data_IF_276504391536
#
_entry.id   IF_276504391536
#
_cell.length_a   1.000
_cell.length_b   1.000
_cell.length_c   1.000
_cell.angle_alpha   90.00
_cell.angle_beta   90.00
_cell.angle_gamma   90.00
#
_symmetry.space_group_name_H-M   'P 1'
#
loop_
_entity.id
_entity.type
_entity.pdbx_description
1 polymer ?
#
# COMPACT_ATOMS: atom_id res chain seq x y z
N UNK A 1 -18.42 5.00 3.76
CA UNK A 1 -18.22 3.84 4.15
C UNK A 1 -19.89 3.24 4.84
N UNK A 2 -19.63 2.08 5.24
CA UNK A 2 -20.99 1.45 6.16
C UNK A 2 -20.84 1.84 7.52
N UNK A 3 -19.91 1.82 7.87
CA UNK A 3 -19.24 2.18 9.34
C UNK A 3 -18.95 3.59 9.91
N UNK A 4 -19.50 4.41 10.99
CA UNK A 4 -18.58 5.76 11.32
C UNK A 4 -18.20 5.40 12.60
N UNK A 5 -17.34 6.26 13.07
CA UNK A 5 -17.17 6.46 15.14
C UNK A 5 -16.81 5.09 15.17
N UNK A 6 -17.22 5.21 17.07
CA UNK A 6 -16.92 4.38 17.62
C UNK A 6 -17.34 2.51 16.29
N UNK A 7 -18.02 2.47 15.75
CA UNK A 7 -18.44 0.98 15.48
C UNK A 7 -17.44 1.08 14.37
N UNK A 8 -17.05 2.10 13.65
CA UNK A 8 -15.72 1.32 12.62
C UNK A 8 -14.07 0.99 13.74
N UNK A 9 -14.01 2.03 14.26
CA UNK A 9 -12.68 1.47 15.60
C UNK A 9 -13.18 0.78 16.15
N UNK A 10 -14.21 -0.16 16.49
CA UNK A 10 -14.27 -1.43 17.05
C UNK A 10 -14.12 -2.40 15.77
N UNK A 11 -14.50 -2.65 14.20
CA UNK A 11 -14.46 -3.20 13.41
C UNK A 11 -13.43 -3.29 13.07
N UNK A 12 -12.04 -2.22 12.91
CA UNK A 12 -10.45 -1.87 12.71
C UNK A 12 -9.99 -2.98 13.51
N UNK A 13 -10.21 -3.04 15.31
CA UNK A 13 -9.75 -3.79 16.42
C UNK A 13 -10.08 -5.40 16.06
N UNK A 14 -11.23 -5.53 15.84
CA UNK A 14 -11.77 -6.81 15.47
C UNK A 14 -11.22 -7.04 14.67
N UNK A 15 -10.84 -6.65 13.27
CA UNK A 15 -9.96 -6.96 11.81
C UNK A 15 -8.92 -7.36 12.12
N UNK A 16 -7.86 -6.31 13.31
CA UNK A 16 -6.63 -6.81 13.33
C UNK A 16 -6.46 -7.91 13.86
N UNK A 17 -6.75 -7.96 15.07
CA UNK A 17 -7.11 -9.67 16.08
C UNK A 17 -7.17 -10.22 15.45
N UNK A 18 -7.96 -10.88 14.34
CA UNK A 18 -8.52 -11.66 13.61
C UNK A 18 -7.61 -11.90 12.34
N UNK A 19 -6.91 -10.87 11.86
CA UNK A 19 -5.00 -11.20 11.48
C UNK A 19 -4.30 -11.67 12.12
N UNK A 20 -4.02 -11.16 13.28
CA UNK A 20 -3.03 -11.99 14.33
C UNK A 20 -3.57 -13.11 14.69
N UNK A 21 -4.23 -13.64 15.19
CA UNK A 21 -5.04 -14.87 15.09
C UNK A 21 -4.99 -16.13 13.93
N UNK A 22 -5.26 -15.35 12.55
CA UNK A 22 -4.77 -15.79 11.67
C UNK A 22 -3.73 -15.98 10.94
N UNK A 23 -2.39 -15.91 11.85
CA UNK A 23 -0.99 -16.00 11.64
C UNK A 23 -0.52 -14.60 10.49
N UNK A 24 -1.51 -13.92 10.58
CA UNK A 24 -0.96 -12.80 9.37
C UNK A 24 -1.15 -13.60 7.94
N UNK A 25 -2.12 -14.33 7.72
CA UNK A 25 -2.32 -14.80 6.79
C UNK A 25 -3.79 -14.61 6.07
N UNK A 26 -3.75 -14.24 4.66
CA UNK A 26 -5.25 -13.92 3.78
C UNK A 26 -6.26 -14.64 4.12
N UNK A 27 -6.87 -14.51 4.66
CA UNK A 27 -8.57 -15.06 5.29
C UNK A 27 -9.02 -14.45 4.75
N UNK A 28 -9.20 -13.83 3.53
CA UNK A 28 -10.75 -13.16 2.69
C UNK A 28 -10.22 -13.89 1.50
N UNK A 29 -11.75 -13.03 1.34
CA UNK A 29 -11.78 -14.25 -0.53
C UNK A 29 -12.07 -12.90 -1.63
N UNK A 30 -12.21 -12.91 -2.74
CA UNK A 30 -12.35 -11.90 -4.16
C UNK A 30 -12.70 -11.00 -3.55
N UNK A 31 -13.90 -10.74 -2.73
CA UNK A 31 -14.30 -9.19 -2.49
C UNK A 31 -13.78 -8.76 -1.65
N UNK A 32 -13.14 -9.33 -0.67
CA UNK A 32 -12.74 -8.29 0.85
C UNK A 32 -11.09 -8.16 0.39
N UNK A 33 -10.41 -9.12 -0.23
CA UNK A 33 -8.63 -9.06 -0.20
C UNK A 33 -8.57 -8.04 -0.42
N UNK A 34 -9.04 -7.27 -1.54
CA UNK A 34 -8.26 -5.63 -2.17
C UNK A 34 -8.10 -4.69 -0.87
N UNK A 35 -9.29 -4.89 -0.34
CA UNK A 35 -9.27 -3.94 0.92
C UNK A 35 -8.29 -4.17 2.18
N UNK A 36 -8.17 -5.22 2.72
CA UNK A 36 -6.89 -5.44 3.60
C UNK A 36 -6.28 -4.89 4.07
N UNK A 37 -5.06 -4.67 2.99
CA UNK A 37 -3.84 -3.76 3.14
C UNK A 37 -4.47 -2.71 3.28
N UNK A 38 -5.20 -2.03 2.87
CA UNK A 38 -5.48 -0.79 2.64
C UNK A 38 -6.16 0.15 4.00
N UNK A 39 -7.35 -0.70 4.36
CA UNK A 39 -8.06 -0.78 5.74
C UNK A 39 -7.04 -0.72 6.90
N UNK A 40 -6.05 -1.75 6.77
CA UNK A 40 -5.12 -1.85 8.01
C UNK A 40 -4.45 -0.81 7.67
N UNK A 41 -3.77 0.20 7.04
CA UNK A 41 -3.19 0.98 7.00
C UNK A 41 -3.78 2.29 7.50
N UNK A 42 -5.02 2.25 6.85
CA UNK A 42 -6.21 3.65 7.96
C UNK A 42 -6.66 3.58 8.93
N UNK A 43 -6.32 2.29 9.60
CA UNK A 43 -6.50 2.17 10.71
C UNK A 43 -5.43 2.47 11.68
N UNK A 44 -4.01 2.87 11.11
CA UNK A 44 -3.20 2.96 11.67
C UNK A 44 -2.29 2.05 11.49
N UNK A 45 -2.69 0.58 11.42
CA UNK A 45 -1.43 -0.49 11.81
C UNK A 45 -0.67 -1.01 9.95
N UNK A 46 0.08 -0.16 10.28
CA UNK A 46 1.02 -0.64 8.84
C UNK A 46 2.12 -1.36 9.01
N UNK A 47 2.34 -1.33 10.67
CA UNK A 47 3.43 -3.14 10.52
C UNK A 47 2.40 -4.40 9.79
N UNK A 48 0.92 -4.28 10.89
CA UNK A 48 0.07 -5.38 10.05
C UNK A 48 0.41 -5.34 9.26
N UNK A 49 -0.33 -4.85 8.49
CA UNK A 49 -0.07 -4.80 6.99
C UNK A 49 0.97 -5.71 6.42
N UNK A 50 2.40 -5.12 6.33
CA UNK A 50 3.45 -5.14 5.86
C UNK A 50 3.79 -6.99 6.29
N UNK A 51 3.27 -7.23 7.67
CA UNK A 51 3.71 -8.24 7.89
C UNK A 51 2.86 -9.62 6.77
N UNK A 52 1.43 -8.95 7.03
CA UNK A 52 0.54 -10.01 5.89
C UNK A 52 1.30 -9.84 4.62
N UNK A 53 1.80 -8.81 3.83
CA UNK A 53 2.56 -8.44 2.63
C UNK A 53 3.83 -9.20 2.62
N UNK A 54 4.38 -9.29 3.16
CA UNK A 54 5.18 -10.21 4.07
C UNK A 54 5.67 -11.69 3.94
N UNK A 55 4.53 -12.18 4.43
CA UNK A 55 4.21 -13.66 4.86
C UNK A 55 4.11 -14.38 3.99
N UNK A 56 5.25 -15.71 4.35
CA UNK A 56 5.72 -16.19 3.46
C UNK A 56 5.13 -17.43 3.46
N UNK A 57 3.94 -17.56 4.55
CA UNK A 57 2.88 -19.01 4.71
C UNK A 57 1.68 -18.31 3.90
N UNK A 58 1.22 -19.32 3.69
CA UNK A 58 -0.34 -19.51 2.87
C UNK A 58 -1.43 -19.41 3.85
N UNK A 59 -2.52 -19.10 3.63
CA UNK A 59 -2.75 -18.11 2.33
C UNK A 59 -2.10 -16.86 2.53
N UNK A 60 -1.36 -16.54 1.33
CA UNK A 60 -0.18 -14.96 1.52
C UNK A 60 0.16 -15.02 -0.19
N UNK A 61 0.61 -13.63 -0.13
CA UNK A 61 1.10 -13.83 -2.01
C UNK A 61 2.70 -14.19 -1.80
N UNK A 62 3.42 -14.03 -0.72
CA UNK A 62 4.92 -14.46 -0.84
C UNK A 62 4.95 -15.92 -0.71
N UNK A 63 3.76 -16.19 -0.04
CA UNK A 63 3.72 -18.17 0.15
C UNK A 63 3.39 -18.87 -1.36
N UNK A 64 2.66 -17.68 -1.81
CA UNK A 64 2.91 -18.56 -3.52
C UNK A 64 4.17 -18.24 -3.79
N UNK A 65 5.17 -16.99 -3.85
CA UNK A 65 6.15 -16.73 -4.51
C UNK A 65 6.91 -17.89 -4.02
N UNK A 66 7.08 -18.57 -2.64
CA UNK A 66 7.87 -19.40 -2.30
C UNK A 66 7.48 -21.19 -2.87
N UNK A 67 6.25 -21.35 -3.50
CA UNK A 67 5.71 -22.22 -4.22
C UNK A 67 6.24 -22.39 -5.57
N UNK A 68 6.44 -21.37 -5.92
CA UNK A 68 7.63 -20.73 -7.84
C UNK A 68 6.58 -20.07 -8.65
N UNK A 69 5.09 -19.76 -8.17
CA UNK A 69 4.25 -18.29 -8.23
C UNK A 69 5.44 -17.03 -9.32
N UNK A 70 5.08 -17.25 -10.59
CA UNK A 70 5.45 -16.05 -11.30
C UNK A 70 4.54 -14.81 -11.30
N UNK A 71 3.33 -15.33 -11.22
CA UNK A 71 2.15 -14.24 -11.71
C UNK A 71 1.51 -14.64 -10.09
N UNK A 72 0.30 -13.63 -9.95
CA UNK A 72 -0.56 -14.16 -8.77
C UNK A 72 -1.67 -14.91 -9.10
N UNK A 73 -1.90 -15.56 -8.03
CA UNK A 73 -2.59 -16.91 -8.74
C UNK A 73 -4.35 -16.61 -7.72
N UNK A 74 -4.88 -17.43 -8.13
CA UNK A 74 -6.43 -17.29 -8.08
C UNK A 74 -6.93 -18.13 -7.12
N UNK A 75 -6.61 -19.18 -6.73
CA UNK A 75 -6.66 -19.53 -5.10
C UNK A 75 -4.68 -19.67 -4.70
N UNK A 76 -4.90 -19.70 -3.37
CA UNK A 76 -3.43 -19.99 -2.69
C UNK A 76 -2.32 -21.27 -2.94
N UNK A 77 -3.35 -22.63 -3.40
CA UNK A 77 -2.76 -23.64 -4.24
C UNK A 77 -2.51 -23.63 -5.28
N UNK A 78 -2.77 -22.82 -6.22
CA UNK A 78 -2.54 -22.52 -7.49
C UNK A 78 -3.47 -23.99 -8.47
N UNK A 79 -4.26 -24.20 -7.65
CA UNK A 79 -5.65 -25.27 -8.42
C UNK A 79 -6.57 -24.71 -9.98
N UNK A 80 -6.48 -23.58 -10.01
CA UNK A 80 -6.98 -22.83 -10.89
C UNK A 80 -6.70 -21.58 -11.78
N UNK A 81 -6.95 -20.60 -12.00
CA UNK A 81 -5.98 -19.61 -12.85
C UNK A 81 -4.87 -19.09 -12.20
N UNK A 82 -3.88 -18.93 -12.82
CA UNK A 82 -2.30 -18.25 -12.45
C UNK A 82 -2.37 -16.68 -12.82
N UNK A 83 -3.54 -16.04 -12.93
CA UNK A 83 -3.59 -14.69 -13.22
C UNK A 83 -5.30 -14.23 -12.79
N UNK A 84 -5.09 -13.63 -11.62
CA UNK A 84 -6.44 -13.30 -11.02
C UNK A 84 -5.93 -11.85 -10.25
N UNK A 85 -7.51 -11.02 -11.10
CA UNK A 85 -7.10 -9.67 -10.47
C UNK A 85 -7.25 -9.41 -8.92
N UNK A 86 -8.26 -10.18 -8.61
CA UNK A 86 -8.57 -9.66 -7.09
C UNK A 86 -7.58 -10.15 -5.82
N UNK A 87 -6.44 -11.02 -5.85
CA UNK A 87 -5.44 -11.25 -5.22
C UNK A 87 -4.66 -10.25 -5.61
N UNK A 88 -4.10 -10.09 -6.86
CA UNK A 88 -3.31 -9.25 -7.71
C UNK A 88 -3.60 -7.47 -7.34
N UNK A 89 -4.79 -7.03 -6.95
CA UNK A 89 -5.29 -5.63 -6.02
C UNK A 89 -4.23 -5.31 -5.08
N UNK A 90 -3.32 -6.45 -4.63
CA UNK A 90 -2.09 -6.01 -3.86
C UNK A 90 -1.23 -4.88 -4.88
N UNK A 91 -0.99 -4.87 -5.86
CA UNK A 91 -0.05 -4.16 -6.68
C UNK A 91 -0.56 -2.40 -6.43
N UNK A 92 -1.96 -2.40 -6.56
CA UNK A 92 -2.10 -1.24 -6.32
C UNK A 92 -1.85 -0.17 -4.91
N UNK A 93 -1.87 -1.51 -3.74
CA UNK A 93 -1.29 -0.59 -2.72
C UNK A 93 0.03 -0.69 -2.41
N UNK A 94 0.70 -1.15 -3.49
CA UNK A 94 2.03 -1.03 -3.83
C UNK A 94 2.84 0.53 -3.81
N UNK A 95 1.35 0.80 -4.89
CA UNK A 95 1.36 2.32 -5.83
C UNK A 95 1.14 3.38 -4.23
N UNK A 96 -0.56 2.78 -3.84
CA UNK A 96 -0.92 3.81 -2.95
C UNK A 96 -0.91 4.03 -2.04
N UNK A 97 -0.52 2.61 -0.93
CA UNK A 97 0.66 2.77 0.43
C UNK A 97 1.53 2.81 0.32
N UNK A 98 2.82 2.05 -0.36
CA UNK A 98 3.89 1.96 -0.10
C UNK A 98 4.77 2.84 -0.38
N UNK A 99 4.36 3.19 -1.56
CA UNK A 99 5.19 4.27 -2.60
C UNK A 99 4.52 5.98 -1.97
N UNK A 100 3.13 5.79 -1.60
CA UNK A 100 2.08 6.84 -1.52
C UNK A 100 1.28 7.84 -2.91
N UNK A 101 1.41 6.87 -3.60
CA UNK A 101 1.01 8.00 -4.86
C UNK A 101 -0.72 7.87 -5.38
N UNK A 102 -1.66 8.96 -5.17
CA UNK A 102 -2.52 8.46 -4.92
C UNK A 102 -3.12 9.78 -6.33
N UNK A 103 -4.27 9.60 -6.90
CA UNK A 103 -4.69 10.64 -7.42
C UNK A 103 -6.24 10.55 -7.41
N UNK A 104 -6.30 12.09 -6.73
CA UNK A 104 -7.37 12.72 -6.07
C UNK A 104 -8.27 13.92 -7.11
N UNK A 105 -7.87 13.68 -8.01
CA UNK A 105 -8.32 14.89 -9.04
C UNK A 105 -7.60 14.55 -10.67
N UNK A 106 -8.14 15.56 -11.33
CA UNK A 106 -7.59 15.49 -12.87
C UNK A 106 -5.97 16.46 -12.86
N UNK A 107 -5.36 16.94 -11.53
CA UNK A 107 -4.47 17.62 -11.50
C UNK A 107 -3.49 17.95 -10.37
N UNK A 108 -4.45 16.81 -9.09
CA UNK A 108 -3.98 16.85 -8.03
C UNK A 108 -3.68 15.83 -7.44
N UNK A 109 -2.61 15.65 -6.48
CA UNK A 109 -1.88 14.23 -6.35
C UNK A 109 -1.88 14.57 -4.63
N UNK A 110 -2.60 13.09 -4.12
CA UNK A 110 -1.91 13.07 -2.44
C UNK A 110 -0.99 12.31 -2.41
N UNK A 111 0.62 12.34 -1.82
CA UNK A 111 1.49 11.52 -1.52
C UNK A 111 1.80 11.40 -0.03
N UNK A 112 1.41 10.25 -0.10
CA UNK A 112 1.16 9.58 1.42
C UNK A 112 2.33 8.62 1.42
N UNK A 113 3.35 8.28 1.50
CA UNK A 113 4.32 7.21 1.45
C UNK A 113 4.02 6.11 2.71
N UNK A 114 3.98 5.27 3.11
CA UNK A 114 3.82 4.80 3.98
C UNK A 114 4.85 3.04 4.68
N UNK A 115 6.68 3.83 4.49
CA UNK A 115 7.95 3.17 5.13
C UNK A 115 7.54 2.09 5.92
N UNK A 116 7.61 0.66 5.85
CA UNK A 116 7.52 -0.16 6.72
C UNK A 116 8.02 -1.29 6.74
N UNK A 117 7.63 -2.45 7.24
CA UNK A 117 8.14 -3.72 6.73
C UNK A 117 9.89 -3.84 6.89
N UNK A 118 9.87 -5.07 6.47
CA UNK A 118 11.64 -5.11 5.89
C UNK A 118 12.58 -4.64 4.74
N UNK A 119 11.40 -3.41 4.22
CA UNK A 119 11.46 -2.28 2.94
C UNK A 119 12.43 -1.64 3.59
N UNK A 120 13.70 -1.65 2.65
CA UNK A 120 14.73 -0.49 3.42
C UNK A 120 14.34 0.47 2.13
N UNK A 121 13.55 0.85 1.05
CA UNK A 121 13.60 1.55 0.17
C UNK A 121 12.57 1.33 -0.75
N UNK A 122 11.92 2.26 -1.52
CA UNK A 122 10.95 1.66 -2.60
C UNK A 122 10.67 3.05 -3.56
N UNK A 123 10.07 2.68 -4.64
CA UNK A 123 9.91 3.59 -5.59
C UNK A 123 9.06 3.29 -6.73
N UNK A 124 7.93 4.21 -7.01
CA UNK A 124 6.95 4.21 -8.15
C UNK A 124 7.06 5.72 -8.85
N UNK A 125 6.46 5.19 -10.09
CA UNK A 125 6.09 6.34 -10.85
C UNK A 125 4.50 6.01 -11.20
N UNK A 126 4.55 7.05 -12.08
CA UNK A 126 2.58 7.35 -12.69
C UNK A 126 2.61 7.86 -13.98
N UNK A 127 2.11 7.58 -14.65
CA UNK A 127 2.09 8.33 -16.06
C UNK A 127 0.95 8.86 -16.43
N UNK A 128 0.70 10.08 -15.40
CA UNK A 128 -0.34 11.06 -15.51
C UNK A 128 -0.89 11.70 -16.84
N UNK A 129 -1.98 12.20 -17.35
CA UNK A 129 -2.03 12.93 -18.57
C UNK A 129 -1.11 14.18 -18.69
N UNK A 130 -0.52 14.91 -17.22
CA UNK A 130 0.00 15.53 -17.07
C UNK A 130 1.72 15.50 -17.22
N UNK A 131 1.61 14.24 -17.59
CA UNK A 131 3.01 14.20 -17.29
C UNK A 131 3.47 12.70 -16.09
N UNK A 132 4.55 12.87 -15.56
CA UNK A 132 5.33 11.43 -15.30
C UNK A 132 4.79 12.64 -13.39
N UNK A 133 4.55 11.52 -12.40
CA UNK A 133 4.39 11.95 -11.10
C UNK A 133 5.43 10.40 -10.19
N UNK A 134 6.03 10.85 -10.04
CA UNK A 134 7.29 9.60 -9.25
C UNK A 134 7.77 10.12 -7.44
N UNK A 135 7.49 9.14 -6.84
CA UNK A 135 8.13 8.70 -5.55
C UNK A 135 9.23 7.71 -5.18
N UNK A 136 10.50 8.56 -4.83
CA UNK A 136 11.15 6.99 -3.90
C UNK A 136 11.34 7.80 -2.60
N UNK A 137 11.40 6.68 -1.41
CA UNK A 137 12.12 6.61 -0.49
C UNK A 137 12.87 5.95 -0.20
N UNK A 138 14.12 6.30 1.02
CA UNK A 138 15.08 5.74 1.51
C UNK A 138 15.02 5.92 3.21
N UNK A 139 14.93 3.99 3.85
CA UNK A 139 15.25 4.31 5.33
C UNK A 139 16.65 4.33 5.54
N UNK A 140 17.14 5.60 6.13
CA UNK A 140 18.42 6.17 6.60
C UNK A 140 18.41 5.69 8.17
N UNK A 141 19.70 5.93 8.80
CA UNK A 141 19.75 5.47 10.30
C UNK A 141 18.67 5.96 11.56
N UNK A 142 18.50 7.14 11.08
CA UNK A 142 17.79 8.05 11.72
C UNK A 142 16.66 9.42 11.31
N UNK A 143 16.54 8.60 9.47
CA UNK A 143 15.23 9.39 9.12
C UNK A 143 14.65 8.47 8.13
N UNK A 144 13.97 9.12 6.65
CA UNK A 144 13.18 8.66 5.76
C UNK A 144 13.49 9.60 4.89
N UNK A 145 14.62 9.39 3.58
CA UNK A 145 14.95 10.79 2.75
C UNK A 145 13.47 10.25 1.61
N UNK A 146 13.07 11.52 1.09
CA UNK A 146 12.75 10.94 -0.30
C UNK A 146 12.97 12.21 -1.46
N UNK A 147 12.28 11.58 -2.16
CA UNK A 147 12.94 12.04 -3.81
C UNK A 147 11.40 12.29 -4.36
N UNK A 148 10.86 13.28 -5.01
CA UNK A 148 9.20 13.82 -4.94
C UNK A 148 9.90 14.34 -7.00
N UNK A 149 8.97 13.88 -7.61
CA UNK A 149 8.40 14.35 -8.97
C UNK A 149 7.16 15.18 -9.08
N UNK A 150 6.28 16.04 -9.03
CA UNK A 150 5.38 16.01 -9.82
C UNK A 150 5.50 17.16 -11.18
N UNK A 151 4.83 16.70 -11.99
CA UNK A 151 4.64 17.12 -13.11
C UNK A 151 4.41 18.66 -13.38
N UNK A 152 4.65 19.28 -14.35
CA UNK A 152 3.99 20.52 -14.91
C UNK A 152 2.59 20.70 -14.81
N UNK A 153 2.00 22.12 -14.57
CA UNK A 153 0.57 22.47 -14.28
C UNK A 153 -0.12 21.73 -13.03
N UNK A 154 0.30 20.70 -12.20
CA UNK A 154 -0.06 20.07 -11.24
C UNK A 154 0.27 20.81 -9.64
N UNK A 155 -0.11 19.73 -9.05
CA UNK A 155 0.15 20.00 -7.62
C UNK A 155 0.06 18.62 -6.59
N UNK A 156 0.84 18.68 -5.49
CA UNK A 156 0.28 17.51 -4.69
C UNK A 156 0.46 17.94 -3.10
N UNK A 157 -0.34 17.17 -2.51
CA UNK A 157 -0.07 17.33 -1.10
C UNK A 157 0.53 15.88 -0.46
N UNK A 158 1.38 16.37 0.10
CA UNK A 158 2.36 15.37 0.28
C UNK A 158 2.19 15.36 2.30
N UNK A 159 2.07 14.22 2.66
CA UNK A 159 1.42 13.66 3.91
C UNK A 159 2.61 12.62 4.93
N UNK A 160 3.53 12.81 5.19
CA UNK A 160 4.94 12.41 5.77
C UNK A 160 4.34 11.50 7.32
N UNK A 161 5.20 10.36 7.50
CA UNK A 161 4.71 9.27 8.04
C UNK A 161 4.44 9.59 9.88
N UNK A 162 5.43 10.89 10.18
CA UNK A 162 5.68 12.06 10.99
C UNK A 162 4.44 13.17 11.64
N UNK A 163 3.38 12.67 10.66
CA UNK A 163 2.42 14.03 10.67
C UNK A 163 2.62 15.15 9.57
N UNK A 164 3.59 15.31 9.33
CA UNK A 164 4.27 16.59 8.51
C UNK A 164 3.00 16.71 7.46
N UNK A 165 2.58 17.69 7.21
CA UNK A 165 2.14 17.46 5.79
C UNK A 165 2.99 19.10 5.33
N UNK A 166 2.70 19.06 3.53
CA UNK A 166 3.86 20.36 2.95
C UNK A 166 2.59 20.14 1.36
N UNK A 167 2.14 20.95 0.87
CA UNK A 167 2.23 21.32 -0.44
C UNK A 167 2.62 21.59 -1.29
N UNK A 168 3.04 20.75 -2.33
CA UNK A 168 4.22 21.23 -3.51
C UNK A 168 3.29 21.60 -5.19
N UNK A 169 4.32 22.50 -5.63
CA UNK A 169 3.67 22.58 -7.00
C UNK A 169 4.29 21.49 -7.90
N UNK A 170 4.62 22.07 -9.27
CA UNK A 170 5.89 21.04 -9.99
C UNK A 170 6.75 21.38 -10.02
N UNK A 171 7.30 19.78 -9.91
CA UNK A 171 9.10 20.26 -9.93
C UNK A 171 9.25 19.21 -9.25
N UNK A 172 10.34 18.89 -8.93
CA UNK A 172 11.83 17.95 -8.18
C UNK A 172 12.16 18.43 -6.67
N UNK A 173 11.94 17.43 -5.97
CA UNK A 173 12.36 17.45 -4.27
C UNK A 173 13.01 16.60 -3.95
N UNK A 174 13.56 17.33 -2.93
CA UNK A 174 14.88 16.11 -1.97
C UNK A 174 14.24 16.40 -0.64
N UNK A 175 13.30 15.97 0.14
CA UNK A 175 13.16 16.42 1.75
C UNK A 175 13.52 14.60 2.40
#
# INVERSE_FOLDING_TARGET
GLLDGAEKEDAQKWLVEAVKDYDYCVGTGFVSTPFLLPVLAEAGEVETAYRMLENTKKPGWLGEVADGATTIWEDWEGDVSHNHYSPGAVCEWLFSGVCGIQVEGENYFVIAPLPGGSLTDASASYQSIYGKVSVAWKKEEKNISYEIEIPANTSALVRFPDGRKQTLGAGKYHL
#
